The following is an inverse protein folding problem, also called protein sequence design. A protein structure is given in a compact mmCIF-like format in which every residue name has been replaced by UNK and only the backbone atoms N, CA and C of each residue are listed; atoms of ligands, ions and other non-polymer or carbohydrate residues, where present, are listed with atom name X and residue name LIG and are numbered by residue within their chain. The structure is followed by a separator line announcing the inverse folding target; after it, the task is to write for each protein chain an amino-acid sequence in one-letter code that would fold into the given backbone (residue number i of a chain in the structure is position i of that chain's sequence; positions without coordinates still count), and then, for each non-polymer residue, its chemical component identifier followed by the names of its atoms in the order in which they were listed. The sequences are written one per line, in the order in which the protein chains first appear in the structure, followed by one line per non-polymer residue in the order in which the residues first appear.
data_IF_447160291627
#
_entry.id   IF_447160291627
#
_cell.length_a   1.000
_cell.length_b   1.000
_cell.length_c   1.000
_cell.angle_alpha   90.00
_cell.angle_beta   90.00
_cell.angle_gamma   90.00
#
_symmetry.space_group_name_H-M   'P 1'
#
loop_
_entity.id
_entity.type
_entity.pdbx_description
1 polymer ?
#
# COMPACT_ATOMS: atom_id res chain seq x y z
N UNK A 1 -24.31 -6.28 -8.38
CA UNK A 1 -22.79 -5.93 -8.08
C UNK A 1 -22.62 -5.00 -6.97
N UNK A 2 -21.90 -6.32 -5.55
CA UNK A 2 -22.34 -5.65 -4.51
C UNK A 2 -21.15 -5.49 -3.84
N UNK A 3 -20.07 -5.09 -4.21
CA UNK A 3 -19.15 -4.86 -4.19
C UNK A 3 -19.05 -3.06 -3.18
N UNK A 4 -17.82 -3.42 -1.99
CA UNK A 4 -17.75 -2.15 -1.13
C UNK A 4 -15.94 -1.45 -1.06
N UNK A 5 -16.47 0.20 -1.71
CA UNK A 5 -15.28 0.86 -1.80
C UNK A 5 -14.95 1.85 -0.30
N UNK A 6 -13.82 1.72 -0.01
CA UNK A 6 -13.53 3.20 0.86
C UNK A 6 -12.13 3.34 -0.13
N UNK A 7 -12.46 5.25 0.19
CA UNK A 7 -12.00 5.96 -0.71
C UNK A 7 -10.90 6.43 0.86
N UNK A 8 -8.90 6.36 0.43
CA UNK A 8 -8.77 7.10 1.25
C UNK A 8 -7.16 7.14 0.87
N UNK A 9 -7.07 8.97 1.84
CA UNK A 9 -6.09 9.60 1.62
C UNK A 9 -6.50 11.05 1.77
N UNK A 10 -6.38 12.03 0.88
CA UNK A 10 -6.49 13.57 1.48
C UNK A 10 -7.77 14.24 0.21
N UNK A 11 -7.66 15.66 0.45
CA UNK A 11 -8.59 15.97 -0.56
C UNK A 11 -8.14 16.51 -2.00
N UNK A 12 -6.71 16.04 -1.96
CA UNK A 12 -6.17 16.06 -3.21
C UNK A 12 -5.36 14.74 -4.30
N UNK A 13 -4.97 13.68 -3.20
CA UNK A 13 -4.49 12.19 -3.61
C UNK A 13 -5.46 11.50 -2.60
N UNK A 14 -6.02 10.32 -3.44
CA UNK A 14 -6.72 9.28 -2.65
C UNK A 14 -6.21 7.71 -3.48
N UNK A 15 -6.34 6.50 -2.69
CA UNK A 15 -6.69 5.68 -3.15
C UNK A 15 -8.14 4.94 -2.67
N UNK A 16 -8.47 4.59 -3.72
CA UNK A 16 -9.84 3.66 -3.50
C UNK A 16 -9.65 1.93 -3.92
N UNK A 17 -10.04 1.51 -2.71
CA UNK A 17 -9.51 0.15 -1.86
C UNK A 17 -11.16 -0.54 -1.96
N UNK A 18 -11.05 -1.14 -2.85
CA UNK A 18 -12.55 -2.20 -3.54
C UNK A 18 -12.37 -3.66 -2.91
N UNK A 19 -13.29 -3.97 -2.26
CA UNK A 19 -13.53 -5.36 -1.79
C UNK A 19 -14.78 -5.84 -2.96
N UNK A 20 -14.41 -7.28 -3.59
CA UNK A 20 -15.20 -8.05 -4.51
C UNK A 20 -15.94 -8.95 -3.39
N UNK A 21 -17.17 -8.61 -4.31
CA UNK A 21 -18.47 -9.88 -2.90
C UNK A 21 -17.93 -11.31 -2.97
N UNK A 22 -16.98 -11.76 -3.92
CA UNK A 22 -16.78 -12.79 -3.88
C UNK A 22 -14.95 -13.18 -4.13
N UNK A 23 -13.95 -13.28 -3.55
CA UNK A 23 -12.70 -13.03 -3.70
C UNK A 23 -11.88 -13.47 -4.88
N UNK A 24 -12.39 -14.71 -5.09
CA UNK A 24 -11.89 -15.69 -6.32
C UNK A 24 -12.80 -15.79 -7.15
N UNK A 25 -13.25 -14.61 -8.29
CA UNK A 25 -13.37 -14.60 -9.66
C UNK A 25 -11.66 -15.09 -10.84
N UNK A 26 -11.85 -16.18 -11.01
CA UNK A 26 -10.58 -17.56 -11.52
C UNK A 26 -10.19 -16.61 -13.45
N UNK A 27 -11.62 -15.34 -13.46
CA UNK A 27 -11.66 -14.83 -14.55
C UNK A 27 -10.87 -13.97 -15.58
N UNK A 28 -10.36 -14.21 -16.79
CA UNK A 28 -9.20 -13.26 -17.39
C UNK A 28 -8.89 -11.89 -17.03
N UNK A 29 -9.55 -10.97 -16.60
CA UNK A 29 -9.64 -9.47 -16.58
C UNK A 29 -8.92 -9.10 -15.53
N UNK A 30 -7.71 -7.94 -15.83
CA UNK A 30 -7.45 -7.77 -14.63
C UNK A 30 -7.43 -6.97 -13.44
N UNK A 31 -8.96 -6.64 -13.63
CA UNK A 31 -9.99 -5.94 -13.09
C UNK A 31 -10.35 -6.65 -11.64
N UNK A 32 -10.38 -7.85 -11.64
CA UNK A 32 -10.90 -9.17 -10.17
C UNK A 32 -9.65 -9.45 -9.86
N UNK A 33 -8.71 -9.40 -10.04
CA UNK A 33 -7.26 -9.55 -9.69
C UNK A 33 -6.66 -8.87 -8.56
N UNK A 34 -6.97 -9.00 -7.07
CA UNK A 34 -6.47 -8.37 -6.07
C UNK A 34 -4.71 -8.66 -6.17
N UNK A 35 -4.22 -7.42 -5.88
CA UNK A 35 -3.30 -6.94 -6.05
C UNK A 35 -2.41 -6.93 -7.35
N UNK A 36 -2.90 -6.67 -8.32
CA UNK A 36 -2.30 -6.78 -9.97
C UNK A 36 -1.61 -5.62 -10.12
N UNK A 37 -0.60 -5.36 -9.02
CA UNK A 37 0.03 -3.35 -9.19
C UNK A 37 1.88 -4.65 -8.87
N UNK A 38 2.82 -3.51 -9.40
CA UNK A 38 4.00 -4.01 -8.94
C UNK A 38 3.95 -3.68 -7.19
N UNK A 39 4.28 -2.10 -6.85
CA UNK A 39 3.84 -1.55 -5.59
C UNK A 39 3.11 -0.59 -5.65
N UNK A 40 2.77 0.41 -4.61
CA UNK A 40 2.30 1.18 -4.27
C UNK A 40 3.26 2.40 -3.76
N UNK A 41 3.69 3.50 -4.31
CA UNK A 41 4.49 4.35 -3.67
C UNK A 41 3.64 5.45 -2.36
N UNK A 42 4.30 5.66 -1.61
CA UNK A 42 4.11 6.74 -0.62
C UNK A 42 4.39 7.45 0.04
N UNK A 43 4.88 8.56 -0.15
CA UNK A 43 5.65 9.85 0.29
C UNK A 43 4.81 9.99 1.88
N UNK A 44 5.80 10.04 2.38
CA UNK A 44 5.49 10.79 3.94
C UNK A 44 7.16 11.88 4.21
N UNK A 45 6.10 12.59 5.26
CA UNK A 45 6.89 13.70 6.11
C UNK A 45 8.47 13.03 6.76
N UNK A 46 7.77 12.17 7.98
CA UNK A 46 8.15 11.20 8.69
C UNK A 46 8.58 9.60 8.48
N UNK A 47 9.43 9.35 7.88
CA UNK A 47 9.90 7.34 7.72
C UNK A 47 9.44 6.69 9.26
N UNK A 48 10.42 7.24 10.10
CA UNK A 48 10.74 6.62 11.21
C UNK A 48 9.30 6.45 11.87
N UNK A 49 8.46 7.40 12.26
CA UNK A 49 6.83 7.77 12.76
C UNK A 49 6.02 6.73 11.85
N UNK A 50 6.06 6.80 10.12
CA UNK A 50 5.17 5.80 9.89
C UNK A 50 5.76 4.45 9.67
N UNK A 51 6.92 4.10 9.77
CA UNK A 51 7.00 2.83 10.16
C UNK A 51 6.77 2.28 11.42
N UNK A 52 6.90 2.85 12.53
CA UNK A 52 5.97 2.50 13.78
C UNK A 52 4.96 2.26 13.97
N UNK A 53 4.11 2.85 13.20
CA UNK A 53 2.73 2.90 12.99
C UNK A 53 2.05 1.80 12.06
N UNK A 54 2.85 1.53 11.31
CA UNK A 54 3.25 0.33 10.58
C UNK A 54 3.45 -1.02 11.14
N UNK A 55 4.38 -1.16 11.95
CA UNK A 55 5.34 -2.36 13.44
C UNK A 55 3.53 -2.72 13.66
N UNK A 56 3.48 -1.49 14.56
CA UNK A 56 1.81 -1.25 15.48
C UNK A 56 0.92 -1.78 15.23
N UNK A 57 0.49 -1.99 13.60
CA UNK A 57 -0.43 -2.35 12.89
C UNK A 57 -0.25 -3.91 12.42
N UNK A 58 0.97 -4.88 13.02
CA UNK A 58 1.24 -5.86 13.17
C UNK A 58 2.35 -6.29 11.58
N UNK A 59 2.38 -5.48 10.77
CA UNK A 59 2.89 -5.61 9.59
C UNK A 59 4.23 -5.72 9.64
N UNK A 60 5.38 -5.90 8.80
CA UNK A 60 6.84 -5.99 8.93
C UNK A 60 7.24 -5.36 8.01
N UNK A 61 8.18 -4.57 8.10
CA UNK A 61 9.17 -4.00 7.09
C UNK A 61 9.96 -4.54 6.87
N UNK A 62 10.53 -4.04 5.72
CA UNK A 62 11.84 -4.69 5.09
C UNK A 62 12.65 -3.68 3.89
N UNK A 63 13.58 -4.05 3.58
CA UNK A 63 14.56 -3.50 2.45
C UNK A 63 14.97 -1.55 2.65
N UNK A 64 15.08 -1.41 4.48
CA UNK A 64 15.21 0.07 3.94
C UNK A 64 16.78 0.58 3.58
N UNK A 65 16.40 1.29 2.91
CA UNK A 65 17.64 2.24 1.81
C UNK A 65 17.72 3.71 2.28
N UNK A 66 19.03 4.16 2.64
CA UNK A 66 19.03 5.45 2.45
C UNK A 66 19.67 5.89 1.32
N UNK A 67 19.21 7.13 0.57
CA UNK A 67 20.35 7.86 -0.26
C UNK A 67 20.12 9.21 0.04
N UNK A 68 20.45 9.84 -1.71
CA UNK A 68 20.16 11.51 -1.51
C UNK A 68 19.61 11.30 -2.35
N UNK A 69 18.33 12.34 -2.26
CA UNK A 69 18.25 13.21 -0.72
C UNK A 69 16.74 12.10 -0.09
N UNK A 70 16.97 11.02 -0.14
CA UNK A 70 16.02 10.52 0.42
C UNK A 70 15.98 9.02 1.27
N UNK A 71 15.01 8.54 2.21
CA UNK A 71 15.28 7.50 2.67
C UNK A 71 13.90 6.39 2.40
N UNK A 72 14.08 5.02 2.08
CA UNK A 72 12.41 4.44 1.71
C UNK A 72 12.83 2.84 2.72
N UNK A 73 11.49 2.66 2.94
CA UNK A 73 11.72 1.14 2.91
C UNK A 73 9.91 0.45 2.28
N UNK A 74 9.83 -1.16 2.53
CA UNK A 74 9.06 -1.70 1.99
C UNK A 74 7.97 -2.78 2.93
N UNK A 75 6.96 -2.79 2.78
CA UNK A 75 6.07 -3.88 3.26
C UNK A 75 5.05 -4.42 2.42
N UNK A 76 4.43 -5.75 3.03
CA UNK A 76 3.59 -6.48 2.36
C UNK A 76 1.98 -6.09 3.12
N UNK A 77 1.09 -5.98 2.68
CA UNK A 77 -0.42 -6.18 3.78
C UNK A 77 -0.63 -7.60 3.40
N UNK A 78 -2.00 -7.55 4.20
CA UNK A 78 -2.85 -8.92 4.20
C UNK A 78 -3.26 -9.24 3.15
N UNK A 79 -3.29 -8.69 1.73
CA UNK A 79 -3.75 -9.24 0.45
C UNK A 79 -1.92 -9.15 -0.73
N UNK A 80 -1.03 -9.24 0.31
CA UNK A 80 0.17 -9.36 -0.22
C UNK A 80 0.59 -8.13 -1.78
N UNK A 81 -0.33 -7.20 -1.28
CA UNK A 81 0.20 -5.98 -1.73
C UNK A 81 1.50 -5.44 -1.52
N UNK A 82 2.23 -5.17 -2.15
CA UNK A 82 3.94 -4.45 -1.95
C UNK A 82 3.78 -2.91 -1.55
N UNK A 83 4.08 -2.30 -0.33
CA UNK A 83 4.07 -0.94 0.22
C UNK A 83 5.11 -0.15 0.12
N UNK A 84 5.81 0.45 -0.85
CA UNK A 84 7.11 1.07 -0.90
C UNK A 84 6.61 2.73 -0.09
N UNK A 85 7.30 2.89 1.14
CA UNK A 85 7.36 4.07 1.83
C UNK A 85 8.26 5.01 1.81
N UNK A 86 8.25 6.20 1.28
CA UNK A 86 9.54 7.37 0.94
C UNK A 86 9.53 8.07 1.75
N UNK A 87 10.32 8.86 2.07
CA UNK A 87 10.37 10.28 2.58
C UNK A 87 11.87 10.95 1.87
N UNK A 88 11.52 12.16 1.46
CA UNK A 88 12.79 13.38 1.32
C UNK A 88 13.17 14.17 1.96
N UNK A 89 12.55 14.49 3.53
CA UNK A 89 13.20 15.30 4.02
C UNK A 89 14.66 15.17 5.04
#
# INVERSE_FOLDING_TARGET
YDGYTVHVGTDEDYLALYALPQQDRPDEESYYRTGAVNHFGILVDDLDATEQKILAAGYRTHSHQTYDPGSRFYFHDHDDIEWEVVSYA
#
